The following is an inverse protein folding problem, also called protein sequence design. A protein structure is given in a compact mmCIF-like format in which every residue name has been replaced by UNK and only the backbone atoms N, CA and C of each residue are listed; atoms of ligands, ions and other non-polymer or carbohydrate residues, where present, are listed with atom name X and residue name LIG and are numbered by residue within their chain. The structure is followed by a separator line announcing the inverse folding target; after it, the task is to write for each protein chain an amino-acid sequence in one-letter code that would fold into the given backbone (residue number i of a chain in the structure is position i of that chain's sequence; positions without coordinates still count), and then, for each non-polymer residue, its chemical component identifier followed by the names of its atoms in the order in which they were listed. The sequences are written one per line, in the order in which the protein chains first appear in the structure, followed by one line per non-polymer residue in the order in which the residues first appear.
data_IF_219958618886
#
_entry.id   IF_219958618886
#
_cell.length_a   1.000
_cell.length_b   1.000
_cell.length_c   1.000
_cell.angle_alpha   90.00
_cell.angle_beta   90.00
_cell.angle_gamma   90.00
#
_symmetry.space_group_name_H-M   'P 1'
#
loop_
_entity.id
_entity.type
_entity.pdbx_description
1 polymer ?
#
# COMPACT_ATOMS: atom_id res chain seq x y z
N UNK A 1 0.80 2.36 -9.17
CA UNK A 1 -0.17 1.72 -9.56
C UNK A 1 0.42 0.27 -9.38
N UNK A 2 -0.46 -0.53 -8.61
CA UNK A 2 -0.20 -2.05 -8.45
C UNK A 2 -1.60 -2.43 -9.06
N UNK A 3 -1.02 -3.59 -9.96
CA UNK A 3 -2.33 -4.62 -10.63
C UNK A 3 -1.81 -6.07 -10.19
N UNK A 4 -2.83 -6.37 -10.05
CA UNK A 4 -2.54 -8.63 -10.72
C UNK A 4 -3.34 -8.88 -11.88
N UNK A 5 -1.78 -9.96 -12.78
CA UNK A 5 -2.39 -10.27 -14.18
C UNK A 5 -2.92 -11.42 -14.38
N UNK A 6 -3.67 -12.15 -14.34
CA UNK A 6 -3.98 -13.54 -14.63
C UNK A 6 -3.46 -13.49 -16.12
N UNK A 7 -2.91 -14.96 -16.74
CA UNK A 7 -2.52 -14.92 -18.24
C UNK A 7 -1.54 -13.79 -18.61
N UNK A 8 -0.38 -13.76 -17.62
CA UNK A 8 0.56 -12.53 -17.88
C UNK A 8 0.77 -11.81 -19.44
N UNK A 9 0.99 -12.54 -20.31
CA UNK A 9 1.37 -12.22 -21.80
C UNK A 9 0.00 -11.22 -22.33
N UNK A 10 -0.96 -12.28 -22.38
CA UNK A 10 -1.71 -11.83 -22.82
C UNK A 10 -2.73 -10.13 -22.24
N UNK A 11 -2.91 -10.30 -21.01
CA UNK A 11 -3.26 -9.36 -19.66
C UNK A 11 -2.35 -8.28 -19.39
N UNK A 12 -1.05 -8.05 -19.60
CA UNK A 12 0.00 -7.10 -19.88
C UNK A 12 -0.23 -6.63 -21.34
N UNK A 13 -0.35 -7.16 -22.69
CA UNK A 13 -0.72 -6.51 -23.54
C UNK A 13 -1.84 -5.54 -23.42
N UNK A 14 -2.75 -6.07 -23.15
CA UNK A 14 -4.15 -5.55 -23.20
C UNK A 14 -4.38 -4.36 -21.86
N UNK A 15 -3.49 -4.45 -21.07
CA UNK A 15 -3.21 -3.41 -19.88
C UNK A 15 -2.14 -2.44 -20.76
N UNK A 16 -1.36 -2.48 -21.37
CA UNK A 16 -0.48 -1.66 -22.02
C UNK A 16 -0.84 -0.85 -23.13
N UNK A 17 -2.03 -1.48 -23.82
CA UNK A 17 -3.18 -1.04 -24.80
C UNK A 17 -4.18 0.41 -24.34
N UNK A 18 -4.95 -0.23 -23.17
CA UNK A 18 -5.91 0.30 -22.51
C UNK A 18 -4.92 1.62 -21.67
N UNK A 19 -3.78 2.06 -21.13
CA UNK A 19 -2.98 2.78 -20.38
C UNK A 19 -2.48 3.47 -21.87
N UNK A 20 -2.27 3.31 -22.66
CA UNK A 20 -1.71 4.14 -24.29
C UNK A 20 -3.19 4.35 -24.52
N UNK A 21 -4.53 4.07 -24.66
CA UNK A 21 -5.84 4.62 -25.03
C UNK A 21 -5.76 5.96 -23.57
N UNK A 22 -5.52 5.98 -22.89
CA UNK A 22 -5.71 6.58 -21.28
C UNK A 22 -4.68 7.86 -21.18
N UNK A 23 -3.61 7.70 -21.98
CA UNK A 23 -2.44 8.73 -22.06
C UNK A 23 -2.77 9.57 -22.75
N UNK A 24 -3.67 9.12 -24.46
CA UNK A 24 -3.73 9.90 -25.49
C UNK A 24 -4.82 11.23 -24.76
N UNK A 25 -5.51 10.73 -23.80
CA UNK A 25 -6.43 11.88 -23.16
C UNK A 25 -5.95 12.72 -22.35
N UNK A 26 -5.73 11.79 -21.59
CA UNK A 26 -4.87 12.52 -20.03
C UNK A 26 -3.19 13.07 -20.54
N UNK A 27 -2.51 13.18 -21.28
CA UNK A 27 -1.24 13.59 -21.57
C UNK A 27 -0.20 12.72 -20.99
N UNK A 28 -0.73 11.86 -20.05
CA UNK A 28 0.36 10.77 -19.14
C UNK A 28 1.10 9.78 -19.56
N UNK A 29 2.34 9.91 -20.04
CA UNK A 29 3.21 8.57 -20.37
C UNK A 29 3.51 7.39 -19.27
N UNK A 30 3.39 6.59 -19.28
CA UNK A 30 4.03 5.20 -18.33
C UNK A 30 5.49 4.99 -18.22
N UNK A 31 6.33 4.91 -17.16
CA UNK A 31 7.56 4.55 -17.74
C UNK A 31 7.21 3.64 -17.19
N UNK A 32 8.10 2.80 -18.20
CA UNK A 32 7.80 1.12 -18.58
C UNK A 32 9.16 0.87 -17.73
N UNK A 33 10.41 1.48 -17.92
CA UNK A 33 11.42 1.13 -17.39
C UNK A 33 11.73 1.26 -16.25
N UNK A 34 10.91 2.20 -15.31
CA UNK A 34 10.76 2.14 -13.22
C UNK A 34 9.43 1.53 -12.92
N UNK A 35 8.72 0.50 -14.04
CA UNK A 35 7.75 -0.45 -13.75
C UNK A 35 8.60 -1.60 -13.63
N UNK A 36 8.23 -2.37 -12.10
CA UNK A 36 8.40 -3.38 -11.41
C UNK A 36 7.36 -4.37 -11.50
N UNK A 37 7.81 -5.36 -11.71
CA UNK A 37 6.60 -6.98 -11.37
C UNK A 37 7.71 -7.93 -10.93
N UNK A 38 6.41 -8.51 -9.68
CA UNK A 38 6.68 -10.09 -9.58
C UNK A 38 6.30 -10.99 -10.57
N UNK A 39 6.80 -11.95 -10.83
CA UNK A 39 6.35 -13.05 -11.54
C UNK A 39 5.98 -14.55 -10.33
N UNK A 40 5.00 -14.90 -10.63
CA UNK A 40 3.95 -15.86 -9.84
C UNK A 40 4.75 -17.52 -9.85
N UNK A 41 4.66 -17.42 -11.70
CA UNK A 41 4.95 -18.62 -12.62
C UNK A 41 6.28 -19.37 -11.60
N UNK A 42 6.26 -20.74 -11.33
CA UNK A 42 7.62 -21.75 -11.41
C UNK A 42 7.86 -22.45 -12.73
N UNK A 43 7.54 -22.27 -13.12
CA UNK A 43 7.70 -23.25 -14.78
C UNK A 43 9.00 -22.22 -15.30
N UNK A 44 10.19 -22.75 -15.70
CA UNK A 44 11.06 -21.70 -16.23
C UNK A 44 11.35 -21.55 -17.60
N UNK A 45 10.31 -22.16 -18.40
CA UNK A 45 10.23 -21.84 -19.84
C UNK A 45 9.41 -21.27 -20.00
N UNK A 46 7.96 -20.84 -19.17
CA UNK A 46 7.13 -19.84 -19.13
C UNK A 46 7.50 -18.31 -18.81
N UNK A 47 8.95 -18.74 -17.74
CA UNK A 47 9.16 -17.48 -16.93
C UNK A 47 10.07 -16.96 -18.05
N UNK A 48 10.75 -17.89 -18.64
CA UNK A 48 11.87 -17.13 -20.03
C UNK A 48 11.13 -16.13 -20.91
N UNK A 49 9.52 -17.30 -21.09
CA UNK A 49 8.61 -16.37 -22.10
C UNK A 49 8.28 -15.18 -21.83
N UNK A 50 7.83 -14.99 -20.84
CA UNK A 50 7.13 -13.81 -19.97
C UNK A 50 8.58 -12.61 -19.76
N UNK A 51 9.54 -13.25 -19.53
CA UNK A 51 11.24 -12.18 -19.64
C UNK A 51 10.80 -11.57 -20.68
N UNK A 52 11.36 -12.68 -21.89
CA UNK A 52 11.17 -11.87 -23.53
C UNK A 52 10.27 -10.80 -23.70
N UNK A 53 8.63 -11.35 -23.66
CA UNK A 53 8.01 -10.21 -23.84
C UNK A 53 7.15 -9.15 -23.46
N UNK A 54 7.19 -9.38 -21.43
CA UNK A 54 6.96 -8.63 -21.50
C UNK A 54 7.76 -6.97 -21.02
N UNK A 55 7.75 -5.99 -21.21
CA UNK A 55 8.91 -4.57 -20.79
C UNK A 55 9.07 -4.23 -19.51
N UNK A 56 8.88 -4.69 -18.77
CA UNK A 56 8.73 -4.46 -17.24
C UNK A 56 10.23 -5.21 -16.44
N UNK A 57 11.17 -4.61 -15.40
CA UNK A 57 11.70 -5.26 -14.65
C UNK A 57 11.10 -6.06 -14.00
N UNK A 58 11.66 -7.23 -13.95
CA UNK A 58 11.20 -8.48 -13.07
C UNK A 58 12.51 -8.00 -11.97
N UNK A 59 11.39 -7.95 -10.85
CA UNK A 59 12.07 -8.16 -9.38
C UNK A 59 12.33 -9.82 -8.54
N UNK A 60 13.14 -9.76 -8.29
CA UNK A 60 13.18 -11.02 -7.15
C UNK A 60 12.72 -11.11 -6.35
N UNK A 61 12.82 -10.28 -5.29
CA UNK A 61 13.09 -10.62 -3.61
C UNK A 61 12.06 -8.80 -3.14
N UNK A 62 12.37 -7.96 -3.81
CA UNK A 62 11.42 -6.57 -2.89
C UNK A 62 11.30 -5.64 -4.02
N UNK A 63 10.38 -5.17 -4.09
CA UNK A 63 9.81 -4.10 -4.66
C UNK A 63 9.49 -2.41 -4.03
N UNK A 64 10.34 -1.74 -3.93
CA UNK A 64 9.81 -0.12 -3.61
C UNK A 64 8.94 0.32 -4.03
N UNK A 65 7.72 0.80 -2.88
CA UNK A 65 6.27 1.41 -3.44
C UNK A 65 5.82 2.35 -2.40
N UNK A 66 5.64 3.55 -2.48
CA UNK A 66 5.27 4.61 -1.26
C UNK A 66 6.53 4.45 -0.04
N UNK A 67 7.19 4.02 -0.12
CA UNK A 67 9.09 3.90 0.57
C UNK A 67 8.71 2.44 1.09
N UNK A 68 7.81 1.65 1.07
CA UNK A 68 7.11 0.01 1.39
C UNK A 68 7.91 -0.41 1.05
N UNK A 69 8.47 -1.74 1.19
CA UNK A 69 8.66 -2.60 0.60
C UNK A 69 7.92 -4.39 1.01
N UNK A 70 7.23 -4.17 -0.59
CA UNK A 70 6.98 -5.02 -1.12
C UNK A 70 7.49 -6.18 -1.32
N UNK A 71 6.97 -7.49 -1.02
CA UNK A 71 7.63 -8.67 -1.40
C UNK A 71 6.67 -9.49 -2.21
N UNK A 72 6.89 -10.71 -2.89
CA UNK A 72 6.54 -11.92 -3.97
C UNK A 72 5.63 -12.01 -2.96
N UNK A 73 5.64 -12.93 -1.47
CA UNK A 73 4.54 -13.38 -0.53
C UNK A 73 3.85 -12.33 0.14
N UNK A 74 2.46 -11.34 -0.31
CA UNK A 74 1.54 -11.10 0.17
C UNK A 74 1.12 -11.30 1.95
N UNK A 75 1.56 -12.96 1.92
CA UNK A 75 1.54 -12.99 3.74
C UNK A 75 2.86 -11.98 4.55
N UNK A 76 3.98 -11.68 3.95
CA UNK A 76 4.54 -11.28 4.68
C UNK A 76 4.71 -10.04 4.93
N UNK A 77 4.04 -9.07 3.76
CA UNK A 77 3.60 -8.05 3.81
C UNK A 77 2.39 -7.84 5.45
N UNK A 78 1.59 -8.67 5.70
CA UNK A 78 0.38 -8.53 6.52
C UNK A 78 1.13 -8.86 7.43
N UNK A 79 2.41 -10.08 8.23
CA UNK A 79 3.32 -10.05 9.04
C UNK A 79 3.88 -8.83 9.92
N UNK A 80 4.69 -8.78 8.67
CA UNK A 80 5.99 -8.02 9.09
C UNK A 80 5.34 -6.33 9.09
N UNK A 81 4.32 -6.18 8.61
CA UNK A 81 3.92 -4.63 8.47
C UNK A 81 2.47 -3.97 8.87
N UNK A 82 1.93 -5.33 8.60
CA UNK A 82 0.40 -4.49 9.01
C UNK A 82 -0.05 -5.25 10.96
N UNK A 83 0.17 -6.20 11.05
CA UNK A 83 -0.62 -6.54 11.83
C UNK A 83 0.48 -5.48 13.32
N UNK A 84 1.50 -4.90 13.45
CA UNK A 84 2.17 -3.67 14.31
C UNK A 84 1.69 -2.72 13.81
N UNK A 85 1.42 -2.15 12.75
CA UNK A 85 0.52 -0.87 12.15
C UNK A 85 -0.37 -1.00 12.92
N UNK A 86 -1.71 -1.77 13.31
CA UNK A 86 -2.54 -2.51 13.58
C UNK A 86 -2.73 -2.07 15.06
N UNK A 87 -1.73 -2.38 15.76
CA UNK A 87 -1.51 -2.11 17.11
C UNK A 87 -1.16 -0.70 17.54
N UNK A 88 -0.12 -0.37 16.76
CA UNK A 88 -0.10 1.04 17.07
C UNK A 88 -1.06 1.98 17.16
N UNK A 89 -1.66 1.67 16.16
CA UNK A 89 -2.84 2.39 15.79
C UNK A 89 -3.85 2.19 16.99
N UNK A 90 -4.17 1.42 17.49
CA UNK A 90 -5.27 0.52 18.91
C UNK A 90 -4.66 1.59 19.89
N UNK A 91 -3.01 0.91 19.98
CA UNK A 91 -2.40 1.90 21.29
C UNK A 91 -3.08 3.17 21.48
N UNK A 92 -2.52 4.26 20.00
CA UNK A 92 -2.84 5.58 20.12
C UNK A 92 -4.36 5.68 20.35
N UNK A 93 -5.68 5.21 19.61
CA UNK A 93 -6.90 5.54 20.13
C UNK A 93 -6.96 5.14 21.46
N UNK A 94 -6.58 4.27 22.18
CA UNK A 94 -6.56 3.57 23.44
C UNK A 94 -6.27 4.75 24.59
N UNK A 95 -5.02 5.51 23.97
CA UNK A 95 -4.22 6.74 24.71
C UNK A 95 -5.00 7.75 24.78
N UNK A 96 -5.61 8.26 23.36
CA UNK A 96 -6.07 9.87 23.19
C UNK A 96 -7.59 9.61 23.84
N UNK A 97 -8.42 8.22 23.80
CA UNK A 97 -9.16 8.27 24.69
C UNK A 97 -9.30 8.36 25.80
N UNK A 98 -8.56 7.59 26.94
CA UNK A 98 -7.82 7.81 27.69
C UNK A 98 -7.58 9.20 28.50
N UNK A 99 -7.06 10.36 27.80
CA UNK A 99 -6.58 11.52 27.37
C UNK A 99 -8.08 12.32 27.64
N UNK A 100 -8.82 12.37 26.45
CA UNK A 100 -10.31 12.88 26.64
C UNK A 100 -11.21 12.72 27.97
N UNK A 101 -10.98 11.69 28.47
CA UNK A 101 -11.58 11.06 29.72
C UNK A 101 -11.54 11.87 30.53
N UNK A 102 -9.82 11.89 30.89
CA UNK A 102 -9.45 13.00 32.13
C UNK A 102 -9.79 14.29 31.88
N UNK A 103 -9.31 14.54 30.93
CA UNK A 103 -10.07 16.30 30.68
C UNK A 103 -11.51 16.90 30.25
N UNK A 104 -12.56 15.91 30.37
CA UNK A 104 -13.63 15.88 30.72
C UNK A 104 -14.16 15.92 32.21
N UNK A 105 -13.01 15.05 33.03
CA UNK A 105 -13.35 14.65 34.62
C UNK A 105 -12.88 16.08 35.13
N UNK A 106 -11.96 16.76 34.59
CA UNK A 106 -10.95 17.92 34.89
C UNK A 106 -11.89 19.32 34.45
N UNK A 107 -12.97 18.91 33.75
CA UNK A 107 -13.44 20.48 33.30
C UNK A 107 -15.21 20.10 34.15
N UNK A 108 -15.32 18.99 34.12
CA UNK A 108 -16.20 18.89 35.33
C UNK A 108 -15.77 19.50 36.64
N UNK A 109 -14.95 18.74 37.39
CA UNK A 109 -14.65 18.95 38.32
C UNK A 109 -14.14 21.13 38.70
N UNK A 110 -13.80 21.51 37.57
CA UNK A 110 -13.62 23.00 37.19
C UNK A 110 -14.94 23.56 37.15
N UNK A 111 -16.32 23.05 36.91
CA UNK A 111 -17.17 23.51 37.12
C UNK A 111 -18.30 23.74 38.20
N UNK A 112 -17.58 22.39 38.73
CA UNK A 112 -18.55 22.04 39.96
C UNK A 112 -17.77 22.93 41.57
N UNK A 113 -17.10 24.11 41.22
CA UNK A 113 -16.31 24.58 42.38
C UNK A 113 -17.43 26.68 42.04
N UNK A 114 -18.01 26.76 42.53
CA UNK A 114 -18.69 28.19 42.46
C UNK A 114 -17.64 29.09 42.31
N UNK A 115 -17.15 30.34 41.41
CA UNK A 115 -16.26 31.32 41.03
C UNK A 115 -16.52 32.02 42.20
N UNK A 116 -16.21 32.27 43.38
CA UNK A 116 -16.62 33.28 44.16
C UNK A 116 -15.55 34.15 43.86
N UNK A 117 -16.42 35.19 43.34
CA UNK A 117 -16.59 36.85 42.55
C UNK A 117 -15.92 37.42 43.99
N UNK A 118 -14.73 38.37 43.73
CA UNK A 118 -14.54 39.20 44.83
C UNK A 118 -15.89 40.76 44.74
#
# INVERSE_FOLDING_TARGET
MIVYLENSIISAQNLLKLISNFSKVSGYIINVQKSQTFLYTNNKQTKSQIMSELPFRIATKRIKYLEIYLTREVKDLFKGKYKPLLKEKREDTKTNGKQMEKHSMLMDRTNQYPKKWP
#
